data_IF_529345379660
#
_entry.id   IF_529345379660
#
_cell.length_a   1.000
_cell.length_b   1.000
_cell.length_c   1.000
_cell.angle_alpha   90.00
_cell.angle_beta   90.00
_cell.angle_gamma   90.00
#
_symmetry.space_group_name_H-M   'P 1'
#
loop_
_entity.id
_entity.type
_entity.pdbx_description
1 polymer ?
#
# COMPACT_ATOMS: atom_id res chain seq x y z
N UNK A 1 -32.58 -39.71 -34.44
CA UNK A 1 -31.70 -38.74 -35.33
C UNK A 1 -32.26 -37.44 -34.82
N UNK A 2 -33.02 -36.98 -33.83
CA UNK A 2 -33.01 -35.80 -33.33
C UNK A 2 -31.97 -35.36 -32.25
N UNK A 3 -32.03 -36.44 -31.74
CA UNK A 3 -31.08 -36.19 -30.35
C UNK A 3 -29.37 -36.51 -30.81
N UNK A 4 -29.50 -36.69 -32.20
CA UNK A 4 -27.74 -36.58 -32.91
C UNK A 4 -27.54 -35.25 -33.50
N UNK A 5 -28.55 -34.80 -33.61
CA UNK A 5 -28.49 -32.83 -33.86
C UNK A 5 -28.24 -31.91 -33.07
N UNK A 6 -29.12 -32.46 -31.54
CA UNK A 6 -28.88 -31.61 -30.55
C UNK A 6 -27.63 -31.66 -30.02
N UNK A 7 -26.96 -33.10 -29.61
CA UNK A 7 -25.80 -33.39 -29.15
C UNK A 7 -24.49 -32.35 -30.03
N UNK A 8 -24.58 -32.36 -31.72
CA UNK A 8 -23.71 -31.59 -32.29
C UNK A 8 -23.91 -30.13 -32.03
N UNK A 9 -25.31 -29.65 -32.17
CA UNK A 9 -25.90 -28.28 -31.46
C UNK A 9 -25.08 -27.58 -30.35
N UNK A 10 -25.00 -28.36 -29.35
CA UNK A 10 -24.69 -28.22 -28.02
C UNK A 10 -23.08 -28.10 -28.08
N UNK A 11 -22.44 -29.22 -28.66
CA UNK A 11 -21.05 -29.08 -28.62
C UNK A 11 -20.50 -28.06 -29.39
N UNK A 12 -21.24 -27.47 -30.38
CA UNK A 12 -20.95 -26.33 -31.52
C UNK A 12 -21.15 -24.66 -30.51
N UNK A 13 -22.10 -24.90 -29.97
CA UNK A 13 -22.05 -23.66 -28.82
C UNK A 13 -21.47 -23.55 -27.85
N UNK A 14 -20.69 -24.38 -27.35
CA UNK A 14 -19.48 -24.66 -26.39
C UNK A 14 -18.64 -24.23 -27.05
N UNK A 15 -17.84 -24.76 -28.01
CA UNK A 15 -16.96 -24.60 -29.16
C UNK A 15 -16.70 -23.27 -29.06
N UNK A 16 -18.25 -22.41 -29.48
CA UNK A 16 -18.47 -21.02 -29.79
C UNK A 16 -17.92 -20.43 -28.32
N UNK A 17 -18.66 -20.60 -27.58
CA UNK A 17 -18.61 -19.99 -26.27
C UNK A 17 -16.93 -19.83 -25.91
N UNK A 18 -16.42 -20.97 -25.67
CA UNK A 18 -14.55 -20.93 -25.06
C UNK A 18 -13.92 -20.15 -26.03
N UNK A 19 -14.18 -20.21 -27.58
CA UNK A 19 -13.35 -19.09 -28.25
C UNK A 19 -13.76 -17.95 -27.80
N UNK A 20 -15.13 -16.70 -27.43
CA UNK A 20 -15.21 -15.73 -26.89
C UNK A 20 -14.59 -15.84 -25.02
N UNK A 21 -14.64 -16.71 -25.02
CA UNK A 21 -14.00 -16.54 -23.32
C UNK A 21 -12.53 -16.31 -23.68
N UNK A 22 -12.23 -17.20 -24.50
CA UNK A 22 -10.88 -16.95 -24.48
C UNK A 22 -9.80 -15.69 -25.36
N UNK A 23 -10.61 -15.07 -26.23
CA UNK A 23 -10.21 -13.94 -26.91
C UNK A 23 -10.34 -12.68 -25.63
N UNK A 24 -11.79 -12.75 -24.70
CA UNK A 24 -12.25 -12.04 -23.65
C UNK A 24 -10.97 -12.14 -22.92
N UNK A 25 -10.75 -13.46 -22.34
CA UNK A 25 -9.40 -13.03 -21.13
C UNK A 25 -8.00 -13.01 -21.69
N UNK A 26 -7.75 -13.17 -23.32
CA UNK A 26 -6.61 -12.32 -23.46
C UNK A 26 -6.71 -11.22 -23.70
N UNK A 27 -7.98 -10.31 -23.83
CA UNK A 27 -7.93 -8.62 -24.15
C UNK A 27 -7.53 -8.26 -22.36
N UNK A 28 -8.37 -8.47 -21.43
CA UNK A 28 -8.34 -8.54 -19.77
C UNK A 28 -6.62 -8.66 -19.39
N UNK A 29 -5.95 -9.90 -19.70
CA UNK A 29 -4.46 -10.23 -19.33
C UNK A 29 -3.70 -9.15 -20.25
N UNK A 30 -3.37 -8.78 -21.50
CA UNK A 30 -2.93 -7.30 -21.79
C UNK A 30 -3.19 -6.10 -21.47
N UNK A 31 -4.70 -5.83 -21.05
CA UNK A 31 -5.05 -4.41 -20.06
C UNK A 31 -4.42 -4.61 -19.09
N UNK A 32 -4.29 -5.68 -18.36
CA UNK A 32 -3.77 -6.00 -16.76
C UNK A 32 -2.13 -5.78 -16.80
N UNK A 33 -1.61 -6.15 -17.55
CA UNK A 33 -0.43 -5.82 -17.96
C UNK A 33 0.05 -4.88 -18.40
N UNK A 34 -0.48 -3.86 -18.97
CA UNK A 34 -0.67 -2.59 -19.28
C UNK A 34 -0.28 -1.44 -18.12
N UNK A 35 -1.72 -2.12 -17.72
CA UNK A 35 -2.34 -0.76 -16.13
C UNK A 35 -0.81 -1.65 -14.97
N UNK A 36 -0.34 -2.64 -15.23
CA UNK A 36 0.87 -3.20 -13.99
C UNK A 36 2.20 -2.79 -14.84
N UNK A 37 2.53 -2.32 -15.72
CA UNK A 37 3.71 -1.63 -16.47
C UNK A 37 3.52 -0.12 -16.20
N UNK A 38 2.50 0.40 -16.12
CA UNK A 38 2.50 1.95 -15.81
C UNK A 38 2.27 2.19 -14.33
N UNK A 39 1.91 1.31 -13.54
CA UNK A 39 2.19 1.10 -11.70
C UNK A 39 3.60 1.27 -12.28
N UNK A 40 4.86 -0.05 -12.49
CA UNK A 40 6.00 -0.01 -12.24
C UNK A 40 6.97 1.21 -12.44
N UNK A 41 6.22 1.98 -13.30
CA UNK A 41 6.77 3.18 -13.62
C UNK A 41 6.59 4.44 -12.73
N UNK A 42 5.89 4.20 -12.48
CA UNK A 42 5.28 5.14 -11.35
C UNK A 42 6.25 4.98 -9.84
N UNK A 43 6.20 3.49 -9.70
CA UNK A 43 7.50 2.92 -8.69
C UNK A 43 8.64 3.69 -8.81
N UNK A 44 9.34 2.95 -9.78
CA UNK A 44 10.15 3.57 -10.29
C UNK A 44 10.35 5.30 -10.00
N UNK A 45 10.10 5.96 -10.38
CA UNK A 45 9.91 7.58 -10.39
C UNK A 45 9.84 7.78 -8.55
N UNK A 46 8.74 7.10 -7.89
CA UNK A 46 8.73 7.42 -6.69
C UNK A 46 9.88 6.86 -5.62
N UNK A 47 10.72 5.71 -6.37
CA UNK A 47 11.98 5.27 -5.17
C UNK A 47 12.87 6.14 -5.96
N UNK A 48 13.16 7.29 -6.63
CA UNK A 48 14.36 7.95 -7.73
C UNK A 48 14.28 8.67 -6.52
N UNK A 49 12.71 9.54 -6.11
CA UNK A 49 12.23 10.75 -5.70
C UNK A 49 13.00 9.80 -3.94
N UNK A 50 12.16 8.64 -3.39
CA UNK A 50 12.62 8.60 -1.96
C UNK A 50 14.41 8.57 -2.14
N UNK A 51 15.16 7.69 -3.20
CA UNK A 51 16.75 7.71 -2.89
C UNK A 51 17.24 9.25 -2.88
N UNK A 52 16.86 10.45 -3.69
CA UNK A 52 16.97 11.70 -3.64
C UNK A 52 17.08 12.39 -2.26
N UNK A 53 15.85 11.48 -1.72
CA UNK A 53 15.52 12.61 -0.33
C UNK A 53 16.02 11.98 0.53
N UNK A 54 17.05 10.65 0.82
CA UNK A 54 17.70 10.21 1.45
C UNK A 54 18.90 10.72 1.62
N UNK A 55 19.76 11.27 0.20
CA UNK A 55 20.52 11.63 0.13
C UNK A 55 20.63 13.21 0.55
N UNK A 56 19.67 14.20 0.28
CA UNK A 56 19.51 15.16 1.22
C UNK A 56 19.32 15.17 2.64
N UNK A 57 20.47 15.53 3.63
CA UNK A 57 20.63 15.16 5.34
C UNK A 57 19.30 16.50 4.90
N UNK A 58 17.94 15.89 5.15
CA UNK A 58 16.88 16.74 5.68
C UNK A 58 17.49 16.77 7.30
N UNK A 59 17.26 17.99 7.86
CA UNK A 59 17.17 18.11 9.16
C UNK A 59 15.88 17.64 9.47
N UNK A 60 15.98 15.70 9.64
CA UNK A 60 15.05 15.32 10.60
C UNK A 60 15.34 16.25 12.18
N UNK A 61 15.64 17.21 12.29
CA UNK A 61 15.38 18.24 13.66
C UNK A 61 14.10 18.10 13.95
N UNK A 62 13.06 17.79 13.24
CA UNK A 62 11.97 17.01 14.24
C UNK A 62 11.62 15.97 14.41
N UNK A 63 12.75 15.57 14.12
CA UNK A 63 13.21 14.02 15.05
C UNK A 63 12.91 14.32 16.77
N UNK A 64 12.13 13.89 17.56
CA UNK A 64 12.18 13.91 18.69
C UNK A 64 14.00 13.99 19.68
N UNK A 65 14.60 13.39 18.49
CA UNK A 65 16.11 13.30 19.29
C UNK A 65 16.52 14.68 19.48
N UNK A 66 16.42 15.72 18.19
CA UNK A 66 16.99 16.63 18.39
C UNK A 66 16.37 17.39 19.24
N UNK A 67 14.71 17.67 19.78
CA UNK A 67 14.66 18.54 20.73
C UNK A 67 15.29 17.67 22.09
N UNK A 68 15.75 16.71 22.33
CA UNK A 68 16.16 16.18 23.39
C UNK A 68 17.90 16.41 23.36
N UNK A 69 18.77 17.08 22.36
CA UNK A 69 19.96 17.40 22.15
C UNK A 69 19.50 18.99 22.77
N UNK A 70 18.73 19.82 22.96
CA UNK A 70 18.57 21.13 23.28
C UNK A 70 18.51 20.75 24.93
N UNK A 71 18.19 20.00 25.35
CA UNK A 71 17.65 19.64 26.75
C UNK A 71 19.10 19.73 27.78
N UNK A 72 19.87 20.73 28.78
CA UNK A 72 20.63 20.19 29.69
C UNK A 72 20.49 19.13 29.76
N UNK A 73 22.07 18.33 30.31
CA UNK A 73 22.13 16.98 30.84
C UNK A 73 21.94 16.77 31.67
N UNK A 74 21.23 17.71 33.40
CA UNK A 74 20.80 17.24 34.37
C UNK A 74 19.20 17.20 33.90
N UNK A 75 18.29 17.95 33.00
CA UNK A 75 17.19 17.35 33.05
C UNK A 75 16.71 16.09 31.82
N UNK A 76 17.67 15.94 30.87
CA UNK A 76 18.12 14.58 30.19
C UNK A 76 18.09 13.40 30.76
N UNK A 77 19.03 13.29 32.70
CA UNK A 77 19.39 12.38 33.33
C UNK A 77 17.87 12.09 33.88
N UNK A 78 17.10 13.14 34.57
CA UNK A 78 15.74 13.03 34.81
C UNK A 78 15.15 12.58 33.76
N UNK A 79 14.85 12.87 32.92
CA UNK A 79 13.79 12.59 31.98
C UNK A 79 14.14 11.24 31.53
N UNK A 80 15.04 10.42 31.48
CA UNK A 80 15.31 9.16 31.72
C UNK A 80 14.97 8.35 32.50
N UNK A 81 15.00 9.34 33.89
CA UNK A 81 14.77 8.77 35.14
C UNK A 81 13.06 8.18 35.35
N UNK A 82 13.06 9.31 34.92
CA UNK A 82 11.30 9.01 34.81
C UNK A 82 10.68 8.65 33.98
N UNK A 83 11.28 7.59 33.01
CA UNK A 83 10.63 7.38 31.91
C UNK A 83 10.12 7.58 31.01
N UNK A 84 10.50 9.43 30.81
CA UNK A 84 9.29 10.17 29.65
C UNK A 84 9.23 9.30 28.03
N UNK A 85 10.73 9.34 27.59
CA UNK A 85 11.41 8.63 26.37
C UNK A 85 9.64 7.32 26.07
N UNK A 86 9.94 6.59 26.96
CA UNK A 86 8.91 5.30 27.18
C UNK A 86 6.90 5.78 26.83
N UNK A 87 7.05 6.70 27.69
CA UNK A 87 5.74 7.07 27.61
C UNK A 87 5.39 7.86 26.47
N UNK A 88 6.20 8.34 25.49
CA UNK A 88 6.26 9.46 24.26
C UNK A 88 5.97 8.51 22.96
N UNK A 89 7.05 7.24 23.85
CA UNK A 89 6.45 5.85 22.60
C UNK A 89 5.29 5.87 22.64
N UNK A 90 4.62 5.10 23.52
CA UNK A 90 3.72 4.48 23.65
C UNK A 90 2.50 5.59 22.95
N UNK A 91 2.41 7.20 23.52
CA UNK A 91 1.89 7.63 22.96
C UNK A 91 1.66 7.99 21.37
N UNK A 92 2.90 7.59 20.48
CA UNK A 92 3.58 7.77 19.25
C UNK A 92 2.82 6.67 18.49
N UNK A 93 2.88 5.37 19.40
CA UNK A 93 2.51 3.98 18.42
C UNK A 93 1.43 3.98 18.42
N UNK A 94 0.28 4.28 19.86
CA UNK A 94 -0.87 4.44 19.94
C UNK A 94 -1.78 5.66 18.61
N UNK A 95 -1.11 6.23 18.42
CA UNK A 95 -1.34 7.43 17.28
C UNK A 95 -1.30 6.70 15.96
N UNK A 96 -0.09 5.62 15.98
CA UNK A 96 -0.01 5.25 14.57
C UNK A 96 -0.86 4.15 14.43
N UNK A 97 -1.02 3.44 15.32
CA UNK A 97 -2.46 2.71 15.41
C UNK A 97 -3.60 3.19 14.84
N UNK A 98 -3.97 4.35 15.02
CA UNK A 98 -5.30 5.47 15.38
C UNK A 98 -5.28 5.65 14.13
N UNK A 99 -3.78 6.22 13.77
CA UNK A 99 -3.89 6.47 11.92
C UNK A 99 -4.77 5.65 10.90
N UNK A 100 -3.39 4.60 11.28
CA UNK A 100 -4.16 3.20 10.27
C UNK A 100 -5.26 2.48 10.43
N UNK A 101 -6.21 2.70 11.83
CA UNK A 101 -7.41 2.26 12.09
C UNK A 101 -8.08 3.12 10.92
N UNK A 102 -8.11 4.43 10.82
CA UNK A 102 -8.42 5.10 9.95
C UNK A 102 -8.80 5.18 8.64
N UNK A 103 -7.77 4.61 8.27
CA UNK A 103 -7.54 4.07 6.61
C UNK A 103 -7.97 2.95 6.18
N UNK A 104 -8.50 2.08 7.31
CA UNK A 104 -9.52 0.78 6.84
C UNK A 104 -11.18 1.97 6.63
N UNK A 105 -12.01 2.01 5.71
CA UNK A 105 -13.10 2.98 5.76
C UNK A 105 -14.10 2.14 6.41
N UNK A 106 -14.08 1.11 6.61
CA UNK A 106 -15.20 1.17 7.36
C UNK A 106 -15.29 1.39 9.05
N UNK A 107 -14.31 2.44 9.26
CA UNK A 107 -14.39 3.12 10.84
C UNK A 107 -14.28 4.81 10.28
N UNK A 108 -13.93 5.35 9.11
CA UNK A 108 -13.56 6.80 9.13
C UNK A 108 -13.76 7.24 7.08
N UNK A 109 -15.10 6.73 6.32
CA UNK A 109 -15.55 7.45 5.83
C UNK A 109 -17.07 7.52 6.11
N UNK A 110 -17.62 7.57 7.01
CA UNK A 110 -18.99 8.12 7.56
C UNK A 110 -19.60 9.50 7.68
N UNK A 111 -19.12 10.23 6.60
CA UNK A 111 -19.51 11.45 6.60
C UNK A 111 -19.20 11.36 4.87
#
# INVERSE_FOLDING_TARGET
MEDALQWISEFLDSIVQWLFDLVKTVFLVLWDMLVDLFCFIVEMVLDAVVLLLAQIPIPVSWSLQSLFDVLPASVLSMLSAIGFTQALGIVLVALGIRFLLQLIPFIRLGS
#
